data_IF_105560057168
#
_entry.id   IF_105560057168
#
_cell.length_a   1.000
_cell.length_b   1.000
_cell.length_c   1.000
_cell.angle_alpha   90.00
_cell.angle_beta   90.00
_cell.angle_gamma   90.00
#
_symmetry.space_group_name_H-M   'P 1'
#
loop_
_entity.id
_entity.type
_entity.pdbx_description
1 polymer ?
#
# COMPACT_ATOMS: atom_id res chain seq x y z
N UNK A 1 15.39 -0.28 -2.06
CA UNK A 1 15.55 0.57 -3.27
C UNK A 1 14.97 1.85 -3.06
N UNK A 2 15.84 3.38 -3.38
CA UNK A 2 14.81 4.51 -4.36
C UNK A 2 14.79 3.93 -5.19
N UNK A 3 13.65 4.78 -5.85
CA UNK A 3 13.32 4.44 -7.22
C UNK A 3 13.02 5.98 -8.04
N UNK A 4 13.56 6.68 -8.36
CA UNK A 4 13.09 7.93 -9.15
C UNK A 4 11.57 7.56 -9.78
N UNK A 5 10.62 8.67 -9.79
CA UNK A 5 9.92 7.84 -11.06
C UNK A 5 9.74 9.61 -11.63
N UNK A 6 8.95 9.29 -12.84
CA UNK A 6 8.82 10.53 -14.31
C UNK A 6 7.99 11.24 -13.24
N UNK A 7 7.74 12.72 -13.72
CA UNK A 7 6.47 13.23 -12.86
C UNK A 7 5.35 12.71 -13.86
N UNK A 8 4.24 12.10 -13.51
CA UNK A 8 3.21 11.52 -13.51
C UNK A 8 2.57 12.14 -14.57
N UNK A 9 1.87 11.76 -15.78
CA UNK A 9 1.00 12.33 -16.82
C UNK A 9 -0.27 11.60 -16.67
N UNK A 10 -0.44 10.13 -16.17
CA UNK A 10 -2.18 9.62 -16.07
C UNK A 10 -1.76 8.67 -14.77
N UNK A 11 -3.17 8.10 -14.77
CA UNK A 11 -3.16 7.10 -13.80
C UNK A 11 -3.09 7.61 -11.97
N UNK A 12 -3.02 6.51 -11.72
CA UNK A 12 -2.76 7.28 -9.89
C UNK A 12 -1.11 7.76 -9.44
N UNK A 13 -0.06 7.39 -10.61
CA UNK A 13 0.61 8.21 -10.06
C UNK A 13 0.99 9.29 -10.65
N UNK A 14 0.25 9.99 -11.49
CA UNK A 14 0.36 11.20 -11.36
C UNK A 14 -0.78 12.03 -10.28
N UNK A 15 -2.05 11.43 -9.95
CA UNK A 15 -2.77 11.85 -8.86
C UNK A 15 -1.97 11.74 -7.67
N UNK A 16 -1.69 10.48 -7.81
CA UNK A 16 -0.56 10.74 -6.08
C UNK A 16 0.10 11.77 -6.25
N UNK A 17 1.32 12.16 -6.83
CA UNK A 17 1.84 12.96 -7.02
C UNK A 17 1.38 14.71 -6.79
N UNK A 18 -0.10 14.87 -7.23
CA UNK A 18 -0.87 16.15 -7.40
C UNK A 18 -1.24 16.53 -5.92
N UNK A 19 -1.71 15.32 -5.51
CA UNK A 19 -2.52 14.89 -3.99
C UNK A 19 -1.45 15.14 -3.18
N UNK A 20 -0.22 14.83 -3.09
CA UNK A 20 0.87 15.00 -2.01
C UNK A 20 1.26 16.66 -1.69
N UNK A 21 1.62 16.92 -3.41
CA UNK A 21 2.23 18.46 -3.63
C UNK A 21 0.92 19.30 -3.09
N UNK A 22 -0.17 19.54 -3.89
CA UNK A 22 -0.59 20.18 -3.66
C UNK A 22 -2.40 20.27 -2.55
N UNK A 23 -2.49 19.08 -2.36
CA UNK A 23 -3.92 18.90 -1.74
C UNK A 23 -3.66 17.83 -1.04
N UNK A 24 -2.68 17.78 0.22
CA UNK A 24 -2.94 16.44 1.47
C UNK A 24 -3.85 16.18 2.43
N UNK A 25 -4.54 17.18 2.36
CA UNK A 25 -6.15 16.99 3.02
C UNK A 25 -6.95 15.53 2.11
N UNK A 26 -6.16 15.13 1.30
CA UNK A 26 -7.61 14.06 0.03
C UNK A 26 -6.69 13.27 0.78
N UNK A 27 -5.94 12.89 0.77
CA UNK A 27 -5.27 12.20 1.55
C UNK A 27 -4.99 11.44 2.58
N UNK A 28 -5.44 12.53 3.40
CA UNK A 28 -5.87 12.45 5.21
C UNK A 28 -7.18 11.23 5.66
N UNK A 29 -6.90 9.94 5.89
CA UNK A 29 -7.68 9.45 7.32
C UNK A 29 -8.14 9.95 8.24
N UNK A 30 -9.48 10.46 8.43
CA UNK A 30 -10.22 10.75 9.31
C UNK A 30 -9.76 11.05 10.51
N UNK A 31 -9.33 9.07 11.19
CA UNK A 31 -8.88 8.29 12.11
C UNK A 31 -7.63 8.54 12.84
N UNK A 32 -6.93 9.94 11.92
CA UNK A 32 -5.14 9.43 12.00
C UNK A 32 -4.57 10.95 12.12
N UNK A 33 -3.41 10.93 12.56
CA UNK A 33 -3.25 12.87 13.21
C UNK A 33 -3.09 13.15 11.94
N UNK A 34 -2.57 14.72 11.37
CA UNK A 34 -1.61 14.98 10.38
C UNK A 34 -0.71 14.29 9.73
N UNK A 35 -0.28 13.81 8.45
CA UNK A 35 0.77 13.02 7.49
C UNK A 35 1.49 14.04 7.72
N UNK A 36 2.74 13.94 7.79
CA UNK A 36 3.89 14.68 7.06
C UNK A 36 4.24 13.52 5.90
N UNK A 37 4.24 13.99 4.51
CA UNK A 37 4.36 13.30 3.32
C UNK A 37 5.91 13.23 2.98
N UNK A 38 6.35 12.41 3.32
CA UNK A 38 7.74 11.65 2.99
C UNK A 38 7.82 11.64 1.39
N UNK A 39 7.19 10.95 0.52
CA UNK A 39 7.29 10.38 -0.80
C UNK A 39 6.01 10.83 -1.07
N UNK A 40 5.83 10.99 -2.67
CA UNK A 40 6.57 11.81 -3.32
C UNK A 40 6.81 13.04 -3.53
N UNK A 41 8.20 12.86 -3.46
CA UNK A 41 8.61 14.97 -3.67
C UNK A 41 9.16 15.64 -4.61
N UNK A 42 8.88 16.17 -5.18
CA UNK A 42 9.45 16.87 -6.90
C UNK A 42 10.82 16.76 -6.40
N UNK A 43 11.44 17.37 -5.20
CA UNK A 43 12.62 17.02 -4.89
C UNK A 43 13.38 16.16 -4.57
N UNK A 44 12.97 15.26 -4.11
CA UNK A 44 13.43 13.82 -4.07
C UNK A 44 13.01 12.98 -5.25
N UNK A 45 12.79 13.56 -6.23
CA UNK A 45 12.26 13.14 -8.14
C UNK A 45 11.31 12.09 -7.82
N UNK A 46 10.38 12.49 -7.15
CA UNK A 46 9.19 11.63 -6.66
C UNK A 46 9.16 9.93 -6.68
N UNK A 47 10.41 9.79 -5.98
CA UNK A 47 11.27 8.99 -5.71
C UNK A 47 9.81 7.24 -4.94
N UNK A 48 9.62 6.51 -5.43
CA UNK A 48 9.23 5.13 -4.63
C UNK A 48 10.07 4.45 -4.07
N UNK A 49 9.82 3.58 -3.10
CA UNK A 49 11.05 3.08 -1.82
C UNK A 49 10.16 1.72 -1.95
N UNK A 50 11.39 1.12 -1.51
CA UNK A 50 10.95 -0.88 -1.35
C UNK A 50 12.09 -1.16 -0.65
N UNK A 51 12.50 -1.92 0.15
CA UNK A 51 13.27 -2.97 0.93
C UNK A 51 13.93 -2.01 1.85
N UNK A 52 15.30 -1.83 2.23
CA UNK A 52 16.02 -1.02 3.47
C UNK A 52 16.00 -0.25 2.89
N UNK A 53 15.14 0.67 1.72
CA UNK A 53 15.21 1.95 2.04
C UNK A 53 14.21 2.84 2.08
N UNK A 54 13.41 2.48 2.15
CA UNK A 54 11.79 2.41 2.80
C UNK A 54 12.07 2.96 4.47
N UNK A 55 12.73 1.55 4.67
CA UNK A 55 12.63 1.67 6.22
C UNK A 55 13.72 2.93 7.20
N UNK A 56 14.78 3.22 6.20
CA UNK A 56 15.53 4.05 6.20
C UNK A 56 14.70 5.66 6.27
N UNK A 57 13.89 5.53 4.97
CA UNK A 57 13.17 6.94 5.03
C UNK A 57 12.30 7.39 6.07
N UNK A 58 11.48 5.80 6.71
CA UNK A 58 10.55 6.12 7.67
C UNK A 58 11.62 5.95 9.15
N UNK A 59 12.64 5.96 9.04
CA UNK A 59 13.29 6.14 10.42
C UNK A 59 13.77 4.66 11.14
N UNK A 60 13.26 4.18 10.84
CA UNK A 60 13.24 2.43 10.78
C UNK A 60 14.38 1.61 10.55
N UNK A 61 15.34 2.18 9.78
CA UNK A 61 16.75 1.57 9.00
C UNK A 61 17.48 0.34 9.35
N UNK A 62 17.46 0.72 10.78
CA UNK A 62 17.97 -0.74 11.54
C UNK A 62 17.16 -2.22 11.64
N UNK A 63 15.47 -2.34 11.05
CA UNK A 63 14.72 -3.65 10.74
C UNK A 63 15.30 -3.97 9.65
N UNK A 64 16.21 -3.43 8.51
CA UNK A 64 16.66 -3.82 7.49
C UNK A 64 17.07 -5.60 7.19
N UNK A 65 17.90 -5.93 8.32
CA UNK A 65 18.10 -7.14 8.33
C UNK A 65 17.01 -8.33 9.19
N UNK A 66 16.24 -7.86 9.80
CA UNK A 66 15.21 -8.88 9.78
C UNK A 66 13.88 -8.89 8.64
N UNK A 67 13.69 -7.58 8.42
CA UNK A 67 13.18 -7.79 6.95
C UNK A 67 13.49 -8.63 6.45
N UNK A 68 15.20 -8.54 5.68
CA UNK A 68 15.41 -9.50 4.76
C UNK A 68 15.36 -10.93 4.86
N UNK A 69 15.00 -11.28 6.43
CA UNK A 69 14.81 -12.24 7.01
C UNK A 69 13.45 -12.83 6.61
N UNK A 70 12.69 -12.07 6.95
CA UNK A 70 11.41 -12.35 6.69
C UNK A 70 10.53 -12.10 5.44
N UNK A 71 11.03 -11.47 4.61
CA UNK A 71 10.59 -11.63 3.16
C UNK A 71 11.90 -11.19 2.06
N UNK A 72 11.65 -11.48 0.86
CA UNK A 72 12.81 -11.83 -0.04
C UNK A 72 12.76 -10.33 -0.58
N UNK A 73 14.11 -9.99 -1.47
CA UNK A 73 14.79 -8.86 -1.72
C UNK A 73 13.81 -8.67 -3.28
N UNK A 74 13.35 -7.29 -3.37
CA UNK A 74 11.81 -6.79 -3.93
C UNK A 74 10.65 -7.16 -3.72
N UNK A 75 10.51 -6.81 -2.00
CA UNK A 75 9.25 -6.29 -1.59
C UNK A 75 8.56 -4.87 -2.22
N UNK A 76 7.51 -4.74 -1.38
CA UNK A 76 6.69 -3.80 -1.70
C UNK A 76 7.56 -2.61 -2.26
N UNK A 77 7.05 -2.23 -3.74
CA UNK A 77 7.45 -0.62 -3.69
C UNK A 77 5.94 0.16 -2.87
N UNK A 78 6.00 1.50 -2.74
CA UNK A 78 5.31 1.81 -1.55
C UNK A 78 5.16 3.18 -2.54
N UNK A 79 4.10 3.58 -3.01
CA UNK A 79 3.54 4.76 -4.08
C UNK A 79 4.16 6.39 -3.39
N UNK A 80 3.26 6.25 -1.79
CA UNK A 80 3.82 7.26 -0.96
C UNK A 80 3.87 6.56 0.34
N UNK A 81 4.81 7.34 1.38
CA UNK A 81 5.29 7.16 2.80
C UNK A 81 5.01 8.25 3.55
N UNK A 82 4.83 8.41 4.78
CA UNK A 82 4.18 9.34 5.27
C UNK A 82 5.04 8.87 6.96
N UNK A 83 4.70 10.08 7.42
CA UNK A 83 5.03 10.29 9.09
C UNK A 83 3.54 10.93 9.75
N UNK A 84 3.14 10.56 10.86
CA UNK A 84 2.26 10.94 11.84
C UNK A 84 2.35 10.99 12.88
N UNK A 85 1.84 11.93 13.99
CA UNK A 85 2.37 12.03 15.00
C UNK A 85 2.71 11.14 16.08
N UNK A 86 3.56 10.97 16.67
CA UNK A 86 4.12 9.87 17.69
C UNK A 86 4.54 8.92 16.56
N UNK A 87 5.31 9.57 15.67
CA UNK A 87 6.27 8.58 14.62
C UNK A 87 5.76 7.57 13.94
N UNK A 88 4.32 7.81 13.72
CA UNK A 88 3.48 6.53 13.20
C UNK A 88 3.61 6.37 11.45
N UNK A 89 4.44 5.21 11.28
CA UNK A 89 4.72 5.27 9.63
C UNK A 89 2.99 5.01 9.10
N UNK A 90 2.98 5.90 7.68
CA UNK A 90 2.05 5.75 6.60
C UNK A 90 2.86 4.97 5.48
N UNK A 91 1.85 3.82 4.98
CA UNK A 91 2.25 3.14 3.93
C UNK A 91 1.48 3.21 3.07
N UNK A 92 1.76 3.92 2.10
CA UNK A 92 0.46 3.78 0.64
C UNK A 92 0.82 3.09 -0.19
N UNK A 93 -0.58 2.37 -0.74
CA UNK A 93 -1.10 2.12 -2.25
C UNK A 93 -2.21 2.64 -3.23
N UNK A 94 -1.76 3.23 -4.21
CA UNK A 94 -2.69 3.89 -4.79
C UNK A 94 -2.80 3.14 -6.08
N UNK A 95 -4.29 3.36 -6.46
CA UNK A 95 -4.93 2.65 -7.92
C UNK A 95 -5.85 3.40 -7.89
N UNK A 96 -5.78 4.23 -9.33
CA UNK A 96 -6.80 4.47 -10.44
C UNK A 96 -7.28 3.68 -10.99
N UNK A 97 -7.64 2.45 -11.72
CA UNK A 97 -8.01 1.28 -12.12
C UNK A 97 -8.28 0.01 -11.86
N UNK A 98 -9.49 -0.27 -11.70
CA UNK A 98 -9.80 -1.47 -10.87
C UNK A 98 -9.22 -2.56 -11.60
N UNK A 99 -8.99 -2.94 -12.58
CA UNK A 99 -7.78 -3.97 -13.56
C UNK A 99 -6.62 -4.32 -13.11
N UNK A 100 -5.55 -3.05 -11.91
CA UNK A 100 -4.73 -3.26 -11.10
C UNK A 100 -5.14 -3.57 -9.87
N UNK A 101 -5.82 -3.87 -9.30
CA UNK A 101 -6.20 -4.73 -8.71
C UNK A 101 -6.50 -5.98 -8.58
N UNK A 102 -6.89 -6.79 -9.56
CA UNK A 102 -7.12 -7.87 -10.12
C UNK A 102 -5.76 -8.51 -11.25
N UNK A 103 -4.66 -7.77 -10.68
CA UNK A 103 -2.77 -8.36 -11.17
C UNK A 103 -2.89 -10.37 -10.58
N UNK A 104 -2.22 -10.31 -11.13
CA UNK A 104 -1.50 -12.17 -11.27
C UNK A 104 -0.69 -12.37 -9.86
N UNK A 105 -0.75 -13.63 -9.46
CA UNK A 105 0.32 -13.85 -8.63
C UNK A 105 1.86 -13.37 -8.42
N UNK A 106 2.55 -13.82 -7.16
CA UNK A 106 3.77 -13.71 -7.73
C UNK A 106 5.04 -14.16 -8.61
N UNK A 107 6.00 -13.07 -9.12
CA UNK A 107 6.61 -13.63 -10.19
C UNK A 107 8.36 -14.29 -9.55
N UNK A 108 7.98 -14.72 -8.53
CA UNK A 108 9.60 -14.58 -7.69
C UNK A 108 9.60 -16.02 -8.51
N UNK A 109 11.52 -15.91 -8.08
CA UNK A 109 11.96 -17.40 -8.47
C UNK A 109 11.83 -18.50 -7.17
N UNK A 110 11.68 -19.99 -7.33
CA UNK A 110 11.65 -20.97 -5.82
C UNK A 110 11.65 -20.54 -4.80
N UNK A 111 13.15 -20.15 -4.67
CA UNK A 111 13.85 -19.97 -3.55
C UNK A 111 12.83 -18.68 -2.75
N UNK A 112 12.69 -17.40 -3.56
CA UNK A 112 11.77 -16.33 -3.33
C UNK A 112 10.67 -16.83 -2.94
N UNK A 113 10.42 -17.37 -3.55
CA UNK A 113 8.46 -17.94 -3.39
C UNK A 113 8.55 -18.51 -1.98
N UNK A 114 9.41 -19.93 -1.56
CA UNK A 114 9.17 -20.79 -0.69
C UNK A 114 9.37 -19.14 0.93
N UNK A 115 10.14 -18.50 0.79
CA UNK A 115 10.26 -17.55 1.46
C UNK A 115 8.99 -16.35 1.95
N UNK A 116 8.39 -16.28 0.37
CA UNK A 116 6.91 -15.20 0.56
C UNK A 116 5.76 -16.74 0.87
N UNK A 117 5.89 -17.77 0.78
CA UNK A 117 4.89 -18.37 1.34
C UNK A 117 4.97 -18.67 2.80
N UNK A 118 5.80 -18.80 3.49
CA UNK A 118 6.59 -18.80 5.20
C UNK A 118 6.01 -17.45 5.65
N UNK A 119 6.73 -16.36 4.90
CA UNK A 119 5.49 -15.01 5.47
C UNK A 119 3.74 -14.99 5.74
N UNK A 120 3.59 -15.12 4.41
CA UNK A 120 2.28 -14.83 4.41
C UNK A 120 1.19 -16.32 5.08
N UNK A 121 1.63 -17.39 5.34
CA UNK A 121 1.13 -18.70 5.90
C UNK A 121 1.12 -17.79 7.32
N UNK A 122 2.27 -16.79 8.01
CA UNK A 122 2.39 -16.80 9.14
C UNK A 122 1.08 -15.55 9.44
N UNK A 123 1.57 -14.48 8.43
CA UNK A 123 0.62 -13.49 8.30
C UNK A 123 -1.09 -14.36 8.88
N UNK A 124 -1.61 -15.19 7.75
CA UNK A 124 -3.20 -15.92 7.53
C UNK A 124 -3.33 -15.97 8.45
N UNK A 125 -2.11 -17.09 9.44
CA UNK A 125 -3.07 -17.69 11.04
C UNK A 125 -3.01 -16.35 12.03
N UNK A 126 -1.86 -15.18 11.72
CA UNK A 126 -1.75 -14.63 12.88
C UNK A 126 -3.16 -13.30 12.93
N UNK A 127 -3.94 -13.57 11.40
CA UNK A 127 -4.96 -12.81 10.79
C UNK A 127 -5.97 -13.53 11.26
N UNK A 128 -6.24 -14.95 11.75
CA UNK A 128 -7.55 -15.67 11.40
C UNK A 128 -7.98 -16.10 10.29
N UNK A 129 -7.08 -16.01 8.93
CA UNK A 129 -7.94 -15.76 7.87
C UNK A 129 -7.95 -17.64 7.69
N UNK A 130 -9.19 -18.01 7.08
CA UNK A 130 -9.43 -19.47 6.48
C UNK A 130 -8.52 -19.61 5.24
N UNK A 131 -8.43 -21.46 5.31
CA UNK A 131 -7.39 -21.62 4.53
C UNK A 131 -7.84 -21.56 2.81
N UNK A 132 -9.06 -21.00 2.24
CA UNK A 132 -9.53 -20.97 1.39
C UNK A 132 -9.26 -20.62 0.20
N UNK A 133 -7.54 -19.54 0.04
CA UNK A 133 -6.86 -19.82 -1.54
C UNK A 133 -5.60 -19.15 -0.88
N UNK A 134 -4.14 -19.26 -2.09
CA UNK A 134 -3.05 -19.02 -2.13
C UNK A 134 -2.68 -17.62 -2.19
N UNK A 135 -2.28 -16.97 -1.60
CA UNK A 135 -1.90 -15.77 -1.34
C UNK A 135 -1.05 -14.95 -1.96
N UNK A 136 -0.40 -15.84 -2.31
CA UNK A 136 0.30 -15.72 -3.42
C UNK A 136 0.31 -15.73 -5.16
N UNK A 137 -0.75 -16.38 -4.93
CA UNK A 137 -1.53 -16.42 -6.72
C UNK A 137 -2.68 -15.51 -6.49
N UNK A 138 -3.46 -15.13 -5.68
CA UNK A 138 -5.09 -14.21 -5.85
C UNK A 138 -4.35 -13.52 -5.30
N UNK A 139 -4.86 -11.77 -5.50
CA UNK A 139 -4.76 -11.02 -4.69
C UNK A 139 -2.89 -10.57 -3.90
N UNK A 140 -2.58 -11.24 -4.88
CA UNK A 140 -1.24 -10.85 -4.21
C UNK A 140 -0.54 -9.47 -3.63
N UNK A 141 -0.79 -8.42 -4.50
CA UNK A 141 0.00 -7.22 -4.58
C UNK A 141 -1.30 -6.96 -2.91
N UNK A 142 -2.34 -7.00 -3.08
CA UNK A 142 -3.30 -6.75 -1.67
C UNK A 142 -2.66 -7.78 -0.31
N UNK A 143 -2.37 -8.96 -0.45
CA UNK A 143 -1.83 -9.51 0.28
C UNK A 143 -0.20 -9.39 0.67
N UNK A 144 0.70 -8.55 0.15
CA UNK A 144 2.03 -8.37 0.33
C UNK A 144 1.71 -6.98 1.27
N UNK A 145 0.88 -6.55 0.72
CA UNK A 145 0.63 -5.16 1.58
C UNK A 145 0.48 -5.39 2.75
N UNK A 146 -0.53 -6.48 2.94
CA UNK A 146 -1.10 -6.64 4.41
C UNK A 146 0.29 -7.34 5.54
N UNK A 147 0.95 -8.29 4.58
CA UNK A 147 1.75 -8.42 5.27
C UNK A 147 2.96 -7.70 5.67
N UNK A 148 3.26 -6.92 5.23
CA UNK A 148 4.35 -5.97 5.61
C UNK A 148 3.93 -4.99 6.76
N UNK A 149 2.62 -4.62 6.83
CA UNK A 149 1.58 -3.57 7.68
C UNK A 149 1.78 -5.08 8.88
N UNK A 150 1.56 -5.82 8.97
CA UNK A 150 1.56 -7.37 9.87
C UNK A 150 3.10 -6.85 10.80
N UNK A 151 4.23 -7.14 9.52
CA UNK A 151 5.62 -7.45 10.32
C UNK A 151 6.11 -5.72 10.86
N UNK A 152 5.50 -4.73 10.30
CA UNK A 152 6.63 -3.66 10.61
C UNK A 152 5.52 -3.36 12.44
N UNK A 153 4.35 -4.30 12.48
CA UNK A 153 3.80 -4.15 14.19
C UNK A 153 4.46 -5.01 14.74
N UNK A 154 4.73 -6.19 14.30
CA UNK A 154 5.19 -7.15 14.93
C UNK A 154 6.91 -6.50 15.67
N UNK A 155 7.36 -5.39 15.00
CA UNK A 155 8.66 -4.98 15.20
C UNK A 155 8.35 -3.98 15.86
N UNK A 156 7.11 -3.57 16.93
CA UNK A 156 7.01 -2.36 17.65
C UNK A 156 6.50 -1.26 16.78
N UNK A 157 6.55 -1.54 15.62
CA UNK A 157 5.94 0.16 14.70
C UNK A 157 5.55 0.23 14.69
N UNK A 158 4.74 1.65 15.17
CA UNK A 158 3.20 2.15 14.47
C UNK A 158 3.23 2.57 13.16
N UNK A 159 2.53 1.14 12.64
CA UNK A 159 2.50 1.52 11.02
C UNK A 159 0.96 1.53 10.25
N UNK A 160 0.77 1.89 9.83
CA UNK A 160 -0.54 2.29 9.39
C UNK A 160 -0.60 2.60 7.29
N UNK A 161 -1.47 1.47 7.23
CA UNK A 161 -1.76 1.28 5.49
C UNK A 161 -3.16 2.07 5.04
N UNK A 162 -3.02 3.07 4.21
CA UNK A 162 -3.51 3.71 3.78
C UNK A 162 -3.82 3.48 2.11
N UNK A 163 -4.92 2.59 1.46
CA UNK A 163 -5.29 2.28 0.19
C UNK A 163 -5.68 3.40 -0.43
N UNK A 164 -5.35 4.39 -1.79
CA UNK A 164 -5.82 5.21 -2.31
C UNK A 164 -6.40 4.77 -3.70
N UNK A 165 -7.83 4.58 -3.69
CA UNK A 165 -8.70 4.81 -4.86
C UNK A 165 -9.36 5.76 -5.41
N UNK A 166 -8.37 6.30 -6.45
CA UNK A 166 -8.88 7.73 -7.11
C UNK A 166 -10.18 7.27 -7.89
N UNK A 167 -11.29 8.27 -7.97
CA UNK A 167 -12.44 8.34 -8.62
C UNK A 167 -12.39 9.37 -9.52
N UNK A 168 -13.38 8.62 -10.54
CA UNK A 168 -13.73 9.67 -11.81
C UNK A 168 -11.85 9.69 -12.67
N UNK A 169 -11.28 8.87 -12.62
CA UNK A 169 -10.06 9.08 -13.73
C UNK A 169 -10.64 8.60 -15.01
N UNK A 170 -11.18 9.00 -16.07
CA UNK A 170 -11.42 8.66 -17.79
C UNK A 170 -10.35 8.40 -18.23
N UNK A 171 -9.05 8.78 -18.18
CA UNK A 171 -8.47 8.61 -19.01
C UNK A 171 -7.79 7.25 -18.30
N UNK A 172 -7.72 6.83 -17.46
CA UNK A 172 -7.78 5.46 -16.86
C UNK A 172 -8.80 4.82 -16.87
N UNK A 173 -10.22 5.00 -17.32
CA UNK A 173 -11.20 4.24 -17.06
C UNK A 173 -11.21 3.98 -15.82
N UNK A 174 -10.80 4.92 -14.66
CA UNK A 174 -11.16 4.57 -13.63
C UNK A 174 -12.68 4.79 -13.00
N UNK A 175 -13.34 4.19 -11.72
CA UNK A 175 -14.36 3.97 -11.12
C UNK A 175 -14.87 5.44 -10.76
N UNK A 176 -16.19 5.91 -11.63
CA UNK A 176 -16.69 6.70 -10.82
C UNK A 176 -16.96 6.85 -9.30
N UNK A 177 -17.12 5.89 -8.71
CA UNK A 177 -18.22 5.76 -7.34
C UNK A 177 -17.36 4.95 -6.66
N UNK A 178 -17.21 4.96 -5.41
CA UNK A 178 -16.21 4.43 -4.40
C UNK A 178 -16.85 2.76 -3.80
N UNK A 179 -18.28 2.95 -4.22
CA UNK A 179 -19.03 1.44 -3.67
C UNK A 179 -18.16 0.26 -4.76
N UNK A 180 -17.47 0.65 -6.04
CA UNK A 180 -16.72 -0.33 -6.62
C UNK A 180 -15.39 -0.95 -6.43
N UNK A 181 -14.94 0.66 -5.66
CA UNK A 181 -13.50 0.04 -4.52
C UNK A 181 -13.85 -0.65 -3.43
N UNK A 182 -14.68 -0.82 -2.74
CA UNK A 182 -15.45 -1.08 -1.49
C UNK A 182 -15.70 -2.45 -1.84
N UNK A 183 -16.37 -2.79 -3.03
CA UNK A 183 -17.21 -4.01 -3.33
C UNK A 183 -15.85 -4.72 -3.81
N UNK A 184 -14.53 -4.35 -4.55
CA UNK A 184 -13.25 -5.11 -5.15
C UNK A 184 -12.77 -5.38 -3.52
N UNK A 185 -12.18 -4.47 -2.65
CA UNK A 185 -11.58 -4.83 -1.30
C UNK A 185 -12.67 -5.99 -0.48
N UNK A 186 -13.73 -5.88 -0.45
CA UNK A 186 -14.49 -6.97 -0.02
C UNK A 186 -14.47 -8.43 -0.38
N UNK A 187 -14.54 -8.04 -2.09
CA UNK A 187 -14.19 -9.39 -2.89
C UNK A 187 -12.54 -9.91 -2.50
N UNK A 188 -11.55 -9.19 -2.48
CA UNK A 188 -10.42 -9.61 -2.14
C UNK A 188 -10.37 -10.27 -0.65
N UNK A 189 -11.05 -9.68 0.07
CA UNK A 189 -11.22 -10.19 1.94
C UNK A 189 -11.76 -11.21 1.79
N UNK A 190 -12.70 -11.40 1.21
CA UNK A 190 -13.77 -12.81 0.92
C UNK A 190 -12.62 -14.13 0.56
N UNK A 191 -12.20 -13.77 -0.65
CA UNK A 191 -11.03 -14.22 -1.20
C UNK A 191 -10.06 -15.16 -0.58
N UNK A 192 -9.67 -14.10 0.24
CA UNK A 192 -8.29 -14.43 1.00
C UNK A 192 -8.97 -15.03 2.48
N UNK A 193 -9.90 -15.10 2.34
CA UNK A 193 -10.37 -15.97 3.55
C UNK A 193 -10.14 -14.68 5.14
N UNK A 194 -10.08 -13.48 4.93
CA UNK A 194 -9.95 -12.33 5.72
C UNK A 194 -11.21 -12.71 6.43
N UNK A 195 -11.63 -12.76 8.03
CA UNK A 195 -12.79 -12.54 8.63
C UNK A 195 -13.13 -11.17 8.83
N UNK A 196 -14.51 -10.35 9.52
CA UNK A 196 -14.70 -9.22 8.82
C UNK A 196 -14.15 -8.52 9.31
N UNK A 197 -13.44 -8.83 10.74
CA UNK A 197 -12.26 -8.12 11.62
C UNK A 197 -11.40 -8.93 12.00
N UNK A 198 -10.45 -8.37 11.82
CA UNK A 198 -8.94 -9.22 12.23
C UNK A 198 -8.30 -8.23 13.03
N UNK A 199 -7.01 -8.58 12.94
CA UNK A 199 -5.92 -7.59 13.97
C UNK A 199 -5.68 -6.38 13.25
N UNK A 200 -5.78 -6.06 12.47
CA UNK A 200 -5.51 -5.17 11.01
C UNK A 200 -6.16 -4.34 10.70
N UNK A 201 -7.62 -4.42 11.01
CA UNK A 201 -8.83 -3.88 10.29
C UNK A 201 -8.56 -2.40 10.66
N UNK A 202 -8.34 -2.21 11.89
CA UNK A 202 -8.38 -1.02 12.49
C UNK A 202 -6.84 0.15 12.01
N UNK A 203 -5.84 -0.14 11.26
CA UNK A 203 -4.80 -0.42 10.78
C UNK A 203 -4.54 -0.13 9.25
N UNK A 204 -5.35 -0.17 8.72
CA UNK A 204 -6.15 -0.45 7.09
C UNK A 204 -6.96 0.91 6.96
N UNK A 205 -6.54 1.75 5.92
CA UNK A 205 -8.03 2.90 5.53
C UNK A 205 -7.93 2.81 4.31
N UNK A 206 -9.40 2.57 3.93
CA UNK A 206 -9.29 3.05 2.40
C UNK A 206 -9.71 4.56 1.85
N UNK A 207 -8.95 5.18 1.53
CA UNK A 207 -9.71 6.49 1.32
C UNK A 207 -10.04 6.64 -0.43
N UNK A 208 -10.85 7.54 -1.06
CA UNK A 208 -11.59 7.43 -2.29
C UNK A 208 -11.36 8.64 -2.94
N UNK A 209 -10.49 9.66 -3.24
CA UNK A 209 -10.35 10.97 -3.42
C UNK A 209 -10.64 10.82 -5.02
N UNK A 210 -11.95 12.31 -5.16
CA UNK A 210 -11.98 12.41 -6.45
C UNK A 210 -11.24 12.91 -7.10
N UNK A 211 -10.63 12.68 -8.53
CA UNK A 211 -9.77 13.78 -9.05
C UNK A 211 -9.87 14.81 -9.75
N UNK A 212 -11.47 15.15 -9.99
CA UNK A 212 -11.78 16.37 -10.33
C UNK A 212 -11.25 17.35 -8.96
N UNK A 213 -10.76 17.26 -8.24
CA UNK A 213 -10.26 18.26 -7.11
C UNK A 213 -9.20 18.23 -7.57
N UNK A 214 -7.96 17.59 -8.13
CA UNK A 214 -6.75 17.67 -8.36
C UNK A 214 -6.61 18.37 -9.94
N UNK A 215 -7.50 18.59 -10.55
CA UNK A 215 -7.25 18.73 -11.97
C UNK A 215 -7.36 20.44 -11.92
N UNK A 216 -8.03 21.08 -11.14
CA UNK A 216 -7.79 22.34 -10.92
C UNK A 216 -7.32 23.86 -10.94
N UNK A 217 -5.95 22.70 -10.69
CA UNK A 217 -4.37 23.72 -10.48
C UNK A 217 -3.63 23.45 -11.32
N UNK A 218 -3.40 22.72 -12.60
CA UNK A 218 -2.46 22.38 -13.07
C UNK A 218 -2.86 23.78 -14.09
#
# INVERSE_FOLDING_TARGET
MRVPQPEGRKGSLMWLQRAVATHPGLLQPASLPPIEWLSPRAEDGFAEYRDAAFLRLVGHGALAPALGAFWPRGGPQWDALGRAAGDAVILVEAKAHIGEFLTGGTTASPASRARIDSALARVKNALGAAPVSDWSHVFYQYANRLAHLWWLREQGVAAELVFVSFLGDTESHGPDHAETWQAAFAAADHALGLPARHRLSRHVHHLYPPVAGLAETA
#
